data_IF_332309229227
#
_entry.id   IF_332309229227
#
_cell.length_a   1.000
_cell.length_b   1.000
_cell.length_c   1.000
_cell.angle_alpha   90.00
_cell.angle_beta   90.00
_cell.angle_gamma   90.00
#
_symmetry.space_group_name_H-M   'P 1'
#
loop_
_entity.id
_entity.type
_entity.pdbx_description
1 polymer ?
#
# COMPACT_ATOMS: atom_id res chain seq x y z
N UNK A 1 -1.47 -12.69 21.92
CA UNK A 1 -2.25 -13.10 20.41
C UNK A 1 -2.80 -11.98 19.88
N UNK A 2 -3.84 -11.87 20.36
CA UNK A 2 -4.99 -10.65 20.35
C UNK A 2 -4.18 -8.93 19.90
N UNK A 3 -3.37 -8.41 21.12
CA UNK A 3 -2.89 -7.11 20.55
C UNK A 3 -1.92 -7.27 19.53
N UNK A 4 -0.86 -8.28 19.03
CA UNK A 4 -0.16 -8.00 18.16
C UNK A 4 -1.28 -8.15 16.69
N UNK A 5 -2.15 -8.74 16.78
CA UNK A 5 -2.83 -8.87 15.32
C UNK A 5 -3.61 -7.50 15.32
N UNK A 6 -4.43 -6.95 16.42
CA UNK A 6 -4.66 -5.48 16.35
C UNK A 6 -3.76 -4.61 15.65
N UNK A 7 -2.60 -4.55 16.26
CA UNK A 7 -1.27 -3.53 16.00
C UNK A 7 -0.82 -3.81 14.61
N UNK A 8 -0.60 -4.71 14.08
CA UNK A 8 -0.14 -5.14 12.70
C UNK A 8 -1.37 -5.08 11.61
N UNK A 9 -3.09 -4.83 12.15
CA UNK A 9 -3.67 -4.55 11.58
C UNK A 9 -3.72 -2.99 11.31
N UNK A 10 -3.82 -2.38 12.52
CA UNK A 10 -3.73 -0.34 12.41
C UNK A 10 -2.33 -0.68 11.57
N UNK A 11 -1.50 -1.25 11.52
CA UNK A 11 -0.49 -0.46 10.66
C UNK A 11 -0.46 -0.65 9.10
N UNK A 12 -1.08 -2.30 8.69
CA UNK A 12 -1.64 -2.50 7.54
C UNK A 12 -3.09 -0.47 7.11
N UNK A 13 -3.81 -0.63 8.19
CA UNK A 13 -4.90 0.16 7.27
C UNK A 13 -4.32 1.91 7.34
N UNK A 14 -3.15 2.40 8.13
CA UNK A 14 -2.09 3.42 7.94
C UNK A 14 -1.49 3.04 6.59
N UNK A 15 -1.05 2.09 6.52
CA UNK A 15 -0.34 1.64 5.15
C UNK A 15 -1.27 1.85 3.77
N UNK A 16 -2.41 1.31 3.34
CA UNK A 16 -3.06 1.20 2.76
C UNK A 16 -3.92 2.73 2.19
N UNK A 17 -3.81 3.49 3.62
CA UNK A 17 -4.56 5.01 3.74
C UNK A 17 -3.18 5.85 3.26
N UNK A 18 -2.23 5.66 3.51
CA UNK A 18 -1.36 6.43 3.01
C UNK A 18 -1.13 6.29 1.15
N UNK A 19 -0.95 5.49 0.84
CA UNK A 19 -1.19 4.76 -0.08
C UNK A 19 -2.24 5.49 -1.24
N UNK A 20 -3.26 5.60 -0.70
CA UNK A 20 -4.36 5.98 -1.43
C UNK A 20 -4.46 7.32 -1.50
N UNK A 21 -3.71 8.31 -0.28
CA UNK A 21 -3.17 9.28 -0.84
C UNK A 21 -2.05 10.15 -1.39
N UNK A 22 -1.22 8.73 -2.05
CA UNK A 22 -0.25 9.25 -2.89
C UNK A 22 -0.69 8.79 -3.86
N UNK A 23 -1.97 7.90 -4.09
CA UNK A 23 -2.42 7.45 -5.85
C UNK A 23 -2.98 9.21 -5.75
N UNK A 24 -3.62 9.38 -5.10
CA UNK A 24 -4.28 10.65 -5.60
C UNK A 24 -3.52 11.71 -6.33
N UNK A 25 -2.26 12.03 -5.12
CA UNK A 25 -1.33 12.54 -5.16
C UNK A 25 -0.75 13.02 -6.82
N UNK A 26 -0.59 11.33 -7.43
CA UNK A 26 -0.26 10.71 -8.51
C UNK A 26 -1.07 11.32 -9.85
N UNK A 27 -2.40 10.91 -9.75
CA UNK A 27 -3.12 11.54 -10.78
C UNK A 27 -3.67 13.06 -10.37
N UNK A 28 -3.28 13.38 -9.53
CA UNK A 28 -3.42 15.38 -9.24
C UNK A 28 -2.32 15.82 -10.50
N UNK A 29 -1.23 15.43 -10.36
CA UNK A 29 0.10 15.65 -11.11
C UNK A 29 -0.75 15.61 -12.27
N UNK A 30 -1.75 14.81 -12.89
CA UNK A 30 -1.63 14.88 -14.12
C UNK A 30 -2.83 16.10 -14.73
N UNK A 31 -3.52 16.87 -13.87
CA UNK A 31 -4.42 17.81 -13.75
C UNK A 31 -3.18 18.98 -13.32
N UNK A 32 -1.79 19.22 -13.43
CA UNK A 32 -1.20 19.99 -12.52
C UNK A 32 -0.63 20.87 -13.92
N UNK A 33 -0.94 22.02 -14.43
CA UNK A 33 -0.23 22.68 -15.84
C UNK A 33 1.20 22.61 -15.21
N UNK A 34 2.02 23.34 -16.18
CA UNK A 34 3.37 22.58 -15.77
C UNK A 34 4.59 21.85 -14.98
N UNK A 35 3.50 20.83 -14.87
CA UNK A 35 3.99 19.60 -14.27
C UNK A 35 4.72 18.78 -15.28
N UNK A 36 6.50 18.21 -15.90
CA UNK A 36 6.97 17.78 -16.49
C UNK A 36 6.51 16.29 -16.69
N UNK A 37 6.17 15.88 -18.26
CA UNK A 37 5.54 14.82 -18.30
C UNK A 37 6.39 13.41 -17.57
N UNK A 38 7.10 13.96 -17.99
CA UNK A 38 8.58 12.48 -17.11
C UNK A 38 8.51 12.16 -15.32
N UNK A 39 7.66 14.07 -14.90
CA UNK A 39 7.67 13.43 -13.32
C UNK A 39 6.18 12.91 -13.02
N UNK A 40 4.88 13.24 -14.15
CA UNK A 40 3.87 12.80 -14.03
C UNK A 40 3.96 11.13 -14.15
N UNK A 41 4.86 10.45 -14.97
CA UNK A 41 5.40 9.39 -15.30
C UNK A 41 5.89 8.74 -14.50
N UNK A 42 6.84 9.16 -13.47
CA UNK A 42 7.69 8.17 -12.31
C UNK A 42 6.59 8.22 -11.39
N UNK A 43 6.04 9.63 -11.06
CA UNK A 43 4.57 9.16 -9.83
C UNK A 43 4.10 8.18 -10.00
N UNK A 44 3.29 7.78 -11.04
CA UNK A 44 2.35 6.61 -11.55
C UNK A 44 2.91 5.54 -11.60
N UNK A 45 4.45 5.50 -12.01
CA UNK A 45 4.95 4.27 -11.96
C UNK A 45 5.33 3.77 -10.56
N UNK A 46 6.06 4.58 -9.42
CA UNK A 46 6.11 4.56 -8.50
C UNK A 46 4.82 3.94 -7.44
N UNK A 47 3.76 4.44 -7.65
CA UNK A 47 2.45 4.51 -7.29
C UNK A 47 1.61 3.27 -7.79
N UNK A 48 2.24 2.91 -9.14
CA UNK A 48 1.78 1.20 -8.98
C UNK A 48 2.83 -0.02 -8.56
N UNK A 49 4.10 0.72 -8.24
CA UNK A 49 5.51 -0.37 -7.99
C UNK A 49 4.78 -0.84 -6.01
N UNK A 50 4.30 0.20 -5.71
CA UNK A 50 3.93 0.63 -4.20
C UNK A 50 2.89 -0.22 -4.17
N UNK A 51 1.70 -0.41 -5.08
CA UNK A 51 0.75 -1.00 -4.70
C UNK A 51 0.96 -2.85 -5.20
N UNK A 52 1.94 -3.01 -5.88
CA UNK A 52 2.44 -4.24 -6.42
C UNK A 52 2.86 -4.95 -4.94
N UNK A 53 3.23 -4.06 -3.95
CA UNK A 53 4.17 -4.51 -2.76
C UNK A 53 3.32 -4.68 -1.59
N UNK A 54 2.39 -3.77 -1.57
CA UNK A 54 0.85 -4.10 -0.87
C UNK A 54 0.50 -4.88 -0.86
N UNK A 55 0.22 -5.83 -2.17
CA UNK A 55 -0.74 -6.71 -2.43
C UNK A 55 0.38 -7.59 -1.84
N UNK A 56 1.59 -7.72 -2.13
CA UNK A 56 2.64 -9.10 -1.66
C UNK A 56 2.49 -9.15 -0.07
N UNK A 57 2.32 -7.98 0.82
CA UNK A 57 2.26 -7.60 2.22
C UNK A 57 0.91 -8.21 2.65
N UNK A 58 -0.07 -7.87 2.17
CA UNK A 58 -1.03 -8.74 2.03
C UNK A 58 -1.08 -10.13 1.64
N UNK A 59 -1.12 -10.68 0.79
CA UNK A 59 -0.57 -11.67 0.73
C UNK A 59 0.19 -12.65 1.88
N UNK A 60 1.58 -11.78 2.53
CA UNK A 60 2.36 -12.54 3.77
C UNK A 60 1.53 -12.69 5.19
N UNK A 61 0.60 -11.53 5.22
CA UNK A 61 0.07 -11.17 6.12
C UNK A 61 -1.20 -12.51 6.28
N UNK A 62 -2.02 -12.98 5.12
CA UNK A 62 -3.11 -13.80 5.10
C UNK A 62 -2.52 -15.23 5.44
N UNK A 63 -1.27 -15.17 4.56
CA UNK A 63 -0.67 -16.68 4.55
C UNK A 63 -0.06 -17.15 6.45
N UNK A 64 0.63 -16.03 6.86
CA UNK A 64 1.13 -15.81 8.24
C UNK A 64 -0.15 -16.37 9.49
N UNK A 65 -1.29 -16.05 9.40
CA UNK A 65 -2.36 -16.46 9.79
C UNK A 65 -2.91 -17.53 9.51
N UNK A 66 -3.26 -18.16 8.24
CA UNK A 66 -3.69 -18.97 7.94
C UNK A 66 -2.72 -20.29 8.41
N UNK A 67 -1.15 -20.24 8.41
CA UNK A 67 -0.42 -20.90 9.34
C UNK A 67 -0.24 -21.03 11.20
N UNK A 68 -0.52 -20.02 11.52
CA UNK A 68 -0.30 -19.91 13.03
C UNK A 68 -1.84 -20.58 13.51
N UNK A 69 -3.01 -20.72 12.83
CA UNK A 69 -4.26 -21.01 12.95
C UNK A 69 -4.43 -23.10 12.61
N UNK A 70 -2.71 -23.35 12.01
CA UNK A 70 -3.04 -24.58 11.49
C UNK A 70 -1.68 -25.77 13.01
N UNK A 71 -1.33 -24.78 13.75
CA UNK A 71 -0.65 -25.13 14.52
C UNK A 71 -1.37 -24.89 16.07
N UNK A 72 -2.70 -24.44 16.40
CA UNK A 72 -3.56 -24.52 17.47
C UNK A 72 -4.49 -26.20 17.13
#
# INVERSE_FOLDING_TARGET
>A
MTNDFNDITQTFTSLTNSYRLFVGAAEELTRTPSVPEEIIEDAIVRSAKLGSTLDLLLLFQILSILTNNRNE
#
